data_IF_374255237326
#
_entry.id   IF_374255237326
#
_cell.length_a   1.000
_cell.length_b   1.000
_cell.length_c   1.000
_cell.angle_alpha   90.00
_cell.angle_beta   90.00
_cell.angle_gamma   90.00
#
_symmetry.space_group_name_H-M   'P 1'
#
loop_
_entity.id
_entity.type
_entity.pdbx_description
1 polymer ?
#
# COMPACT_ATOMS: atom_id res chain seq x y z
N UNK A 1 3.49 -5.57 -19.75
CA UNK A 1 3.23 -5.24 -18.48
C UNK A 1 1.63 -5.26 -18.33
N UNK A 2 0.87 -5.00 -17.33
CA UNK A 2 -0.34 -5.13 -16.91
C UNK A 2 -1.16 -4.10 -17.29
N UNK A 3 -2.39 -4.03 -18.04
CA UNK A 3 -3.19 -3.01 -18.85
C UNK A 3 -3.48 -2.12 -17.72
N UNK A 4 -3.53 -2.45 -16.36
CA UNK A 4 -3.88 -1.26 -15.33
C UNK A 4 -2.96 -1.17 -14.43
N UNK A 5 -2.67 -0.22 -13.75
CA UNK A 5 -2.02 0.14 -12.59
C UNK A 5 -2.80 0.96 -11.51
N UNK A 6 -2.99 0.27 -10.28
CA UNK A 6 -3.23 0.49 -8.94
C UNK A 6 -2.55 0.73 -8.04
N UNK A 7 -2.38 2.12 -7.61
CA UNK A 7 -1.88 2.77 -6.46
C UNK A 7 -2.08 2.37 -5.23
N UNK A 8 -1.94 2.24 -4.05
CA UNK A 8 -2.02 1.79 -3.04
C UNK A 8 -1.47 2.33 -1.79
N UNK A 9 -2.02 3.04 -0.78
CA UNK A 9 -1.43 3.15 0.38
C UNK A 9 -2.15 2.71 1.34
N UNK A 10 -1.75 3.19 3.11
CA UNK A 10 -3.00 3.29 4.07
C UNK A 10 -2.08 3.72 5.23
N UNK A 11 -2.95 4.23 5.78
CA UNK A 11 -2.86 5.08 7.01
C UNK A 11 -2.89 3.80 8.44
N UNK A 12 -2.45 3.51 9.23
CA UNK A 12 -3.10 2.36 10.31
C UNK A 12 -2.94 2.57 11.73
N UNK A 13 -3.50 1.98 12.64
CA UNK A 13 -3.59 2.02 13.78
C UNK A 13 -2.06 2.18 14.64
N UNK A 14 -1.02 1.15 13.84
CA UNK A 14 -0.01 0.97 14.26
C UNK A 14 0.75 0.40 13.19
N UNK A 15 2.14 -0.37 13.93
CA UNK A 15 2.81 -1.03 13.22
C UNK A 15 2.91 -2.62 13.30
N UNK A 16 3.12 -3.09 13.19
CA UNK A 16 2.77 -4.90 13.43
C UNK A 16 3.77 -4.95 14.71
N UNK A 17 3.62 -5.95 15.91
CA UNK A 17 4.33 -6.28 16.73
C UNK A 17 5.25 -7.20 16.36
N UNK A 18 5.42 -7.90 15.02
CA UNK A 18 6.63 -8.67 14.66
C UNK A 18 5.89 -8.86 13.31
N UNK A 19 7.33 -8.54 12.28
CA UNK A 19 7.23 -8.55 11.11
C UNK A 19 6.83 -10.26 10.47
N UNK A 20 7.69 -11.08 11.04
CA UNK A 20 7.51 -12.19 10.44
C UNK A 20 5.94 -12.78 10.89
N UNK A 21 5.33 -12.35 11.42
CA UNK A 21 3.97 -13.62 11.99
C UNK A 21 2.99 -12.99 10.28
N UNK A 22 2.24 -14.32 10.31
CA UNK A 22 1.26 -14.02 9.00
C UNK A 22 0.18 -13.13 9.26
N UNK A 23 -0.36 -12.74 8.22
CA UNK A 23 -1.35 -11.83 8.39
C UNK A 23 -2.57 -12.35 9.13
N UNK A 24 -2.87 -13.57 9.54
CA UNK A 24 -4.29 -14.13 10.18
C UNK A 24 -3.67 -14.17 11.53
N UNK A 25 -2.49 -13.76 12.17
CA UNK A 25 -2.27 -12.72 13.23
C UNK A 25 -2.64 -11.69 13.73
N UNK A 26 -4.57 -12.04 13.79
CA UNK A 26 -4.83 -10.14 14.55
C UNK A 26 -4.77 -9.13 15.13
N UNK A 27 -3.97 -10.35 16.07
CA UNK A 27 -3.60 -9.06 17.35
C UNK A 27 -1.77 -8.75 17.34
N UNK A 28 -1.67 -8.97 16.07
CA UNK A 28 0.20 -8.86 16.00
C UNK A 28 0.07 -8.01 14.48
N UNK A 29 -0.55 -7.60 13.57
CA UNK A 29 -1.07 -6.88 12.71
C UNK A 29 -1.62 -5.45 13.30
N UNK A 30 -1.56 -4.57 12.69
CA UNK A 30 -2.41 -3.05 13.04
C UNK A 30 -3.50 -3.60 11.71
N UNK A 31 -4.86 -2.58 11.96
CA UNK A 31 -5.74 -2.24 11.15
C UNK A 31 -5.28 -0.94 10.31
N UNK A 32 -6.06 -0.73 8.94
CA UNK A 32 -5.79 0.53 8.07
C UNK A 32 -7.27 1.05 9.26
N UNK A 33 -7.07 2.33 8.83
CA UNK A 33 -7.79 3.98 9.31
C UNK A 33 -7.86 4.44 8.34
N UNK A 34 -6.88 4.61 7.42
CA UNK A 34 -7.26 5.18 5.89
C UNK A 34 -7.11 4.13 5.38
N UNK A 35 -7.57 3.85 4.05
CA UNK A 35 -7.27 3.05 2.52
C UNK A 35 -7.96 3.96 1.39
N UNK A 36 -6.14 4.26 0.56
CA UNK A 36 -6.22 5.02 -0.71
C UNK A 36 -5.91 4.51 -1.54
N UNK A 37 -6.42 4.30 -2.69
CA UNK A 37 -6.16 3.53 -4.27
C UNK A 37 -6.83 4.63 -5.38
N UNK A 38 -5.82 4.50 -6.43
CA UNK A 38 -5.80 5.31 -7.18
C UNK A 38 -5.67 4.49 -8.44
N UNK A 39 -6.34 4.48 -9.39
CA UNK A 39 -6.11 3.44 -10.81
C UNK A 39 -5.99 3.95 -12.12
N UNK A 40 -5.24 3.77 -12.36
CA UNK A 40 -4.60 4.18 -13.87
C UNK A 40 -4.75 3.25 -15.02
N UNK A 41 -5.06 4.03 -16.86
CA UNK A 41 -4.88 2.90 -17.58
C UNK A 41 -3.15 2.83 -17.72
N UNK A 42 -2.90 1.86 -19.06
CA UNK A 42 -1.97 1.63 -19.13
C UNK A 42 -0.95 3.20 -19.77
N UNK A 43 -1.66 4.03 -20.54
CA UNK A 43 -0.98 5.18 -20.95
C UNK A 43 -0.77 6.26 -19.82
N UNK A 44 -1.62 5.94 -18.71
CA UNK A 44 -1.16 6.80 -17.39
C UNK A 44 -2.38 7.81 -17.22
N UNK A 45 -3.12 7.29 -17.79
CA UNK A 45 -4.79 8.30 -17.47
C UNK A 45 -5.51 8.03 -16.20
N UNK A 46 -6.32 8.88 -15.36
CA UNK A 46 -6.81 8.12 -14.00
C UNK A 46 -8.29 7.73 -14.63
N UNK A 47 -8.17 6.54 -14.20
CA UNK A 47 -9.90 5.67 -14.03
C UNK A 47 -10.66 6.55 -13.36
N UNK A 48 -9.77 6.49 -11.81
CA UNK A 48 -10.44 5.93 -10.59
C UNK A 48 -9.97 6.16 -9.20
N UNK A 49 -10.40 7.16 -8.76
CA UNK A 49 -9.66 7.21 -6.88
C UNK A 49 -10.72 6.83 -6.21
N UNK A 50 -10.46 6.71 -5.22
CA UNK A 50 -11.01 6.15 -3.76
C UNK A 50 -10.01 6.33 -2.64
N UNK A 51 -10.80 7.41 -1.54
CA UNK A 51 -10.14 7.23 -0.66
C UNK A 51 -11.29 7.30 0.66
N UNK A 52 -10.98 6.23 1.63
CA UNK A 52 -12.13 5.68 2.08
C UNK A 52 -11.32 5.85 3.84
N UNK A 53 -12.04 6.38 4.98
CA UNK A 53 -12.34 5.98 6.19
C UNK A 53 -12.71 5.00 6.64
N UNK A 54 -12.07 3.80 7.78
CA UNK A 54 -12.42 3.12 8.21
C UNK A 54 -12.50 3.24 9.68
N UNK A 55 -14.11 2.97 10.31
CA UNK A 55 -14.32 3.08 11.86
C UNK A 55 -14.16 1.73 12.21
N UNK A 56 -12.47 1.91 13.28
CA UNK A 56 -12.68 1.12 13.59
C UNK A 56 -12.99 0.80 15.30
N UNK A 57 -14.02 0.51 15.47
CA UNK A 57 -14.27 0.30 17.58
C UNK A 57 -13.83 0.20 17.94
N UNK A 58 -13.03 -1.14 17.46
CA UNK A 58 -12.24 -2.08 18.69
C UNK A 58 -10.75 -1.49 18.90
N UNK A 59 -10.72 -1.01 18.35
CA UNK A 59 -8.66 -0.64 17.87
C UNK A 59 -8.89 0.75 18.20
N UNK A 60 -7.46 0.58 19.45
CA UNK A 60 -6.83 2.11 19.58
C UNK A 60 -5.73 2.42 18.89
N UNK A 61 -5.63 3.28 18.35
CA UNK A 61 -4.78 4.06 17.14
C UNK A 61 -3.26 4.58 18.37
N UNK A 62 -2.20 3.80 18.23
CA UNK A 62 -1.33 4.22 19.11
C UNK A 62 -0.84 5.76 18.78
N UNK A 63 -0.54 6.40 19.98
CA UNK A 63 -0.21 7.90 19.96
C UNK A 63 0.83 8.27 18.78
N UNK A 64 2.01 6.98 18.57
CA UNK A 64 3.09 7.30 17.32
C UNK A 64 2.23 7.67 16.38
N UNK A 65 1.24 6.31 15.76
CA UNK A 65 0.48 6.49 14.70
C UNK A 65 -0.17 7.79 14.60
N UNK A 66 -0.74 8.20 15.65
CA UNK A 66 -1.59 9.44 15.85
C UNK A 66 -0.68 10.56 15.04
N UNK A 67 0.70 10.16 15.90
CA UNK A 67 1.44 11.88 15.97
C UNK A 67 1.62 11.61 14.45
N UNK A 68 1.90 11.03 13.56
CA UNK A 68 1.87 10.88 12.36
C UNK A 68 1.74 11.37 11.11
N UNK A 69 -0.07 10.48 11.32
CA UNK A 69 -1.18 10.73 10.30
C UNK A 69 -1.99 12.16 11.05
N UNK A 70 -2.16 12.10 12.41
CA UNK A 70 -3.20 13.05 12.81
C UNK A 70 -4.69 12.28 12.92
N UNK A 71 -5.16 11.18 12.28
CA UNK A 71 -6.32 10.97 12.54
C UNK A 71 -6.88 10.54 14.00
N UNK A 72 -8.02 11.28 14.20
CA UNK A 72 -8.79 11.04 15.58
C UNK A 72 -9.86 9.90 15.35
N UNK A 73 -10.42 9.51 16.81
CA UNK A 73 -11.33 8.26 16.60
C UNK A 73 -12.48 9.23 16.19
N UNK A 74 -12.71 10.63 16.74
CA UNK A 74 -13.85 10.81 16.14
C UNK A 74 -14.20 11.58 15.06
N UNK A 75 -12.87 11.85 14.67
CA UNK A 75 -13.00 11.81 12.73
C UNK A 75 -13.54 10.57 11.80
N UNK A 76 -12.58 9.66 12.96
CA UNK A 76 -13.23 8.02 12.26
C UNK A 76 -14.72 7.98 12.41
N UNK A 77 -15.08 7.91 14.05
CA UNK A 77 -16.98 8.08 14.29
C UNK A 77 -17.89 8.85 13.14
N UNK A 78 -17.04 9.71 12.74
CA UNK A 78 -18.03 10.94 11.88
C UNK A 78 -17.85 10.62 10.50
N UNK A 79 -16.43 10.52 9.53
CA UNK A 79 -16.67 10.51 8.53
C UNK A 79 -15.97 8.77 8.00
N UNK A 80 -16.03 7.78 8.33
CA UNK A 80 -15.57 6.86 8.44
C UNK A 80 -16.41 5.61 8.45
N UNK A 81 -16.22 4.39 7.31
CA UNK A 81 -17.40 3.54 6.69
C UNK A 81 -17.11 1.97 7.20
N UNK A 82 -17.71 1.82 7.06
CA UNK A 82 -17.59 0.04 8.08
C UNK A 82 -16.77 -0.53 7.12
N UNK A 83 -15.52 -1.30 7.86
CA UNK A 83 -14.78 -2.13 6.95
C UNK A 83 -15.04 -2.84 6.32
N UNK A 84 -15.03 -4.29 6.08
CA UNK A 84 -16.37 -4.53 5.06
C UNK A 84 -16.52 -4.07 3.57
N UNK A 85 -17.13 -3.16 4.08
CA UNK A 85 -17.58 -2.18 2.42
C UNK A 85 -16.61 -1.81 1.90
N UNK A 86 -15.64 -1.10 2.75
CA UNK A 86 -14.33 -0.60 2.10
C UNK A 86 -13.27 -1.37 1.25
N UNK A 87 -13.76 -2.55 2.05
CA UNK A 87 -12.30 -4.22 1.60
C UNK A 87 -13.13 -4.55 0.31
N UNK A 88 -14.40 -4.80 0.40
CA UNK A 88 -15.53 -5.27 -0.93
C UNK A 88 -15.60 -4.31 -1.98
N UNK A 89 -14.80 -2.90 -1.77
CA UNK A 89 -14.92 -1.91 -2.65
C UNK A 89 -13.22 -1.97 -3.65
N UNK A 90 -12.62 -2.13 -2.46
CA UNK A 90 -11.13 -2.58 -3.00
C UNK A 90 -10.99 -3.75 -3.93
N UNK A 91 -11.68 -4.98 -3.13
CA UNK A 91 -11.38 -6.52 -3.33
C UNK A 91 -12.43 -5.97 -5.06
N UNK A 92 -13.41 -5.36 -5.49
CA UNK A 92 -14.04 -5.30 -6.72
C UNK A 92 -13.12 -4.67 -7.74
N UNK A 93 -12.64 -3.90 -7.35
CA UNK A 93 -11.83 -2.61 -8.19
C UNK A 93 -11.10 -3.76 -8.64
N UNK A 94 -9.90 -4.49 -7.62
CA UNK A 94 -8.77 -5.26 -8.03
C UNK A 94 -9.38 -6.45 -8.75
N UNK A 95 -10.51 -7.22 -8.80
CA UNK A 95 -11.30 -8.17 -9.95
C UNK A 95 -11.30 -7.49 -10.95
N UNK A 96 -11.64 -6.05 -11.16
CA UNK A 96 -12.69 -5.88 -12.45
C UNK A 96 -11.26 -5.46 -12.77
N UNK A 97 -10.44 -4.35 -12.51
CA UNK A 97 -9.19 -4.03 -13.33
C UNK A 97 -7.97 -4.99 -13.50
N UNK A 98 -7.52 -5.81 -12.90
CA UNK A 98 -6.33 -7.06 -12.81
C UNK A 98 -5.37 -6.35 -12.89
N UNK A 99 -5.07 -5.11 -11.96
CA UNK A 99 -3.89 -4.63 -12.22
C UNK A 99 -2.19 -4.60 -11.15
N UNK A 100 -1.72 -4.43 -11.99
CA UNK A 100 -0.32 -4.16 -11.08
C UNK A 100 -0.35 -3.34 -9.90
N UNK A 101 -0.72 -3.86 -8.98
CA UNK A 101 -0.35 -3.12 -7.57
C UNK A 101 0.56 -2.11 -7.10
N UNK A 102 0.41 -1.66 -6.93
CA UNK A 102 2.43 -0.36 -6.68
C UNK A 102 1.65 0.55 -5.12
N UNK A 103 2.71 0.25 -4.74
CA UNK A 103 3.13 1.20 -3.10
C UNK A 103 4.18 1.95 -3.25
N UNK A 104 4.65 2.55 -1.79
CA UNK A 104 6.11 2.65 -1.39
C UNK A 104 6.34 2.10 -0.18
N UNK A 105 6.58 0.80 0.00
CA UNK A 105 6.48 -0.13 0.94
C UNK A 105 5.14 -1.01 1.17
N UNK A 106 4.86 -1.63 -0.01
CA UNK A 106 3.85 -2.11 -0.83
C UNK A 106 3.50 -3.61 0.29
N UNK A 107 4.53 -4.54 1.10
CA UNK A 107 4.28 -5.57 1.79
C UNK A 107 3.74 -4.80 3.38
N UNK A 108 3.60 -3.89 3.43
CA UNK A 108 3.02 -3.37 4.61
C UNK A 108 1.54 -3.04 4.44
N UNK A 109 1.31 -2.56 3.46
CA UNK A 109 -0.04 -2.22 3.21
C UNK A 109 -0.89 -3.65 3.03
N UNK A 110 -0.41 -4.48 2.20
CA UNK A 110 -0.65 -5.57 1.31
C UNK A 110 -1.17 -6.59 2.80
N UNK A 111 -0.08 -7.07 3.67
CA UNK A 111 -0.30 -7.42 4.84
C UNK A 111 -1.38 -6.94 5.92
N UNK A 112 -1.16 -5.63 6.11
CA UNK A 112 -2.12 -4.82 6.66
C UNK A 112 -3.64 -4.54 6.20
N UNK A 113 -4.00 -4.78 4.67
CA UNK A 113 -5.06 -4.88 4.26
C UNK A 113 -5.65 -7.11 4.22
N UNK A 114 -4.62 -7.25 3.91
CA UNK A 114 -4.97 -8.81 4.28
C UNK A 114 -5.20 -9.31 5.08
N UNK A 115 -4.74 -8.75 6.91
CA UNK A 115 -5.45 -8.50 8.20
C UNK A 115 -6.55 -8.30 7.86
N UNK A 116 -6.99 -7.38 7.27
CA UNK A 116 -8.76 -6.87 7.49
C UNK A 116 -9.08 -7.32 6.95
N UNK A 117 -8.96 -8.08 5.67
CA UNK A 117 -10.24 -8.87 4.43
C UNK A 117 -10.05 -10.37 6.08
N UNK A 118 -8.87 -10.76 6.39
CA UNK A 118 -9.33 -12.32 7.45
C UNK A 118 -9.78 -11.49 8.57
N UNK A 119 -10.35 -10.21 9.42
CA UNK A 119 -10.86 -9.69 10.59
C UNK A 119 -12.34 -9.67 9.95
N UNK A 120 -12.59 -8.99 8.53
CA UNK A 120 -13.81 -9.54 8.14
C UNK A 120 -14.36 -10.55 7.68
N UNK A 121 -14.17 -11.33 7.78
CA UNK A 121 -14.17 -13.00 7.01
C UNK A 121 -14.12 -12.72 5.11
N UNK A 122 -13.60 -11.89 4.83
CA UNK A 122 -13.69 -11.35 3.66
C UNK A 122 -12.43 -12.36 2.74
N UNK A 123 -12.67 -12.59 1.83
CA UNK A 123 -11.55 -13.56 0.59
C UNK A 123 -10.57 -12.34 0.64
N UNK A 124 -9.57 -12.43 0.71
CA UNK A 124 -8.84 -12.03 0.11
C UNK A 124 -7.95 -11.59 -1.49
N UNK A 125 -8.00 -10.77 -1.58
CA UNK A 125 -7.59 -10.77 -3.48
C UNK A 125 -6.19 -10.40 -3.54
N UNK A 126 -5.77 -10.06 -2.90
CA UNK A 126 -4.29 -10.24 -3.42
C UNK A 126 -3.31 -11.64 -4.04
N UNK A 127 -4.13 -12.67 -3.32
CA UNK A 127 -3.18 -13.94 -3.20
C UNK A 127 -2.99 -14.10 -4.65
N UNK A 128 -3.56 -13.48 -5.89
CA UNK A 128 -3.60 -13.56 -7.36
C UNK A 128 -2.67 -12.01 -7.94
N UNK A 129 -2.58 -11.23 -7.14
CA UNK A 129 -2.44 -10.28 -7.51
C UNK A 129 -0.91 -10.34 -7.55
N UNK A 130 -0.37 -9.17 -8.60
CA UNK A 130 0.79 -8.90 -8.60
C UNK A 130 1.35 -7.40 -8.25
N UNK A 131 2.99 -7.52 -7.54
CA UNK A 131 3.33 -6.26 -6.83
C UNK A 131 3.96 -5.32 -7.69
N UNK A 132 4.56 -4.54 -7.34
CA UNK A 132 5.42 -3.21 -7.46
C UNK A 132 6.40 -2.52 -6.06
N UNK A 133 6.93 -2.40 -5.82
CA UNK A 133 7.76 -1.32 -4.67
C UNK A 133 8.41 -0.53 -4.76
N UNK A 134 7.93 1.09 -5.30
CA UNK A 134 8.66 2.09 -5.56
C UNK A 134 10.18 2.08 -4.65
N UNK A 135 9.79 1.90 -3.56
CA UNK A 135 11.03 1.83 -2.03
C UNK A 135 12.13 0.97 -2.37
N UNK A 136 11.67 -0.50 -3.01
CA UNK A 136 12.70 -1.50 -3.25
C UNK A 136 13.40 -0.93 -4.63
N UNK A 137 12.25 -0.40 -6.00
CA UNK A 137 13.20 0.37 -7.06
C UNK A 137 14.08 1.69 -6.60
N UNK A 138 13.94 2.08 -5.12
CA UNK A 138 14.57 3.38 -4.91
C UNK A 138 16.10 2.91 -4.29
N UNK A 139 16.24 1.97 -4.44
CA UNK A 139 17.40 1.37 -3.82
C UNK A 139 18.51 1.72 -4.58
N UNK A 140 18.49 1.49 -6.26
CA UNK A 140 19.32 1.84 -7.24
C UNK A 140 19.25 3.55 -7.65
N UNK A 141 18.86 3.97 -6.48
CA UNK A 141 19.63 5.36 -6.61
C UNK A 141 20.30 6.00 -5.10
N UNK A 142 20.37 4.89 -4.10
CA UNK A 142 20.95 5.00 -2.94
C UNK A 142 22.24 4.56 -3.00
N UNK A 143 22.76 6.30 -2.63
CA UNK A 143 24.05 5.99 -2.61
C UNK A 143 24.74 6.26 -1.13
N UNK A 144 24.19 5.65 -0.33
CA UNK A 144 24.40 6.04 1.13
C UNK A 144 24.38 3.96 1.58
N UNK A 145 25.53 3.32 1.67
CA UNK A 145 25.41 1.86 2.29
C UNK A 145 25.22 1.58 3.27
N UNK A 146 24.67 2.69 4.32
CA UNK A 146 24.41 2.60 5.96
C UNK A 146 22.32 2.64 5.77
N UNK A 147 22.24 3.09 4.53
CA UNK A 147 20.44 3.06 4.51
C UNK A 147 19.95 2.25 3.05
N UNK A 148 19.06 0.99 3.27
CA UNK A 148 18.56 0.34 2.03
C UNK A 148 17.99 0.76 1.58
N UNK A 149 16.99 2.10 1.88
CA UNK A 149 15.87 2.30 0.69
C UNK A 149 15.58 4.24 1.10
N UNK A 150 15.03 4.44 0.13
CA UNK A 150 14.79 6.11 0.26
C UNK A 150 13.14 5.72 0.60
N UNK A 151 13.19 7.33 1.33
CA UNK A 151 11.25 7.34 1.80
C UNK A 151 10.70 7.88 0.45
N UNK A 152 9.84 7.93 0.68
CA UNK A 152 8.43 9.02 -0.63
C UNK A 152 9.03 9.67 -0.95
N UNK A 153 9.24 11.08 0.29
CA UNK A 153 9.65 12.18 -0.23
C UNK A 153 10.78 12.97 -0.37
N UNK A 154 12.19 11.16 -0.03
CA UNK A 154 13.13 11.42 -0.51
C UNK A 154 13.46 10.70 -1.85
N UNK A 155 12.40 9.70 -2.79
CA UNK A 155 12.59 8.97 -3.92
C UNK A 155 11.74 10.69 -4.39
N UNK A 156 10.65 11.15 -3.95
CA UNK A 156 10.14 12.39 -4.94
C UNK A 156 11.13 13.38 -5.21
N UNK A 157 12.04 13.77 -4.28
CA UNK A 157 13.03 14.81 -3.82
C UNK A 157 14.11 14.24 -5.19
N UNK A 158 14.65 12.68 -5.13
CA UNK A 158 15.87 12.61 -6.06
C UNK A 158 15.06 12.60 -7.53
N UNK A 159 13.41 12.46 -8.00
CA UNK A 159 13.54 12.31 -9.09
C UNK A 159 13.01 14.07 -9.71
N UNK A 160 12.46 14.61 -9.03
CA UNK A 160 11.55 15.85 -9.27
C UNK A 160 12.58 17.15 -9.07
N UNK A 161 13.93 16.69 -8.01
CA UNK A 161 14.93 17.82 -7.42
C UNK A 161 13.76 18.91 -7.10
N UNK A 162 12.58 18.61 -6.49
CA UNK A 162 11.62 19.63 -5.53
C UNK A 162 11.18 18.63 -3.95
N UNK A 163 11.41 19.73 -3.30
CA UNK A 163 11.31 19.14 -1.94
C UNK A 163 9.57 18.67 -1.33
N UNK A 164 9.53 18.11 -1.27
CA UNK A 164 8.27 17.37 -0.70
C UNK A 164 8.15 17.23 0.97
N UNK A 165 7.24 17.81 1.10
CA UNK A 165 6.38 17.82 2.70
C UNK A 165 5.42 16.33 2.84
N UNK A 166 5.80 15.56 3.93
CA UNK A 166 5.36 14.28 4.50
C UNK A 166 4.15 14.74 4.85
N UNK A 167 2.97 14.25 3.97
CA UNK A 167 1.67 14.59 4.32
C UNK A 167 1.11 13.55 5.29
N UNK A 168 1.49 12.15 5.18
CA UNK A 168 0.88 11.23 5.76
C UNK A 168 -0.59 11.17 6.17
N UNK A 169 -1.16 11.22 4.22
CA UNK A 169 -2.13 10.88 4.12
C UNK A 169 -2.07 9.92 3.00
N UNK A 170 -2.74 9.00 3.33
CA UNK A 170 -3.32 7.74 2.21
C UNK A 170 -3.45 8.16 1.04
N UNK A 171 -4.42 9.17 0.51
CA UNK A 171 -4.18 9.73 -0.91
C UNK A 171 -3.09 10.30 -1.17
N UNK A 172 -2.66 11.30 -0.72
CA UNK A 172 -1.31 11.91 -0.88
C UNK A 172 -0.62 11.78 -1.40
N UNK A 173 -0.15 10.54 -0.41
CA UNK A 173 1.14 9.25 -0.71
C UNK A 173 0.83 8.37 -1.58
N UNK A 174 -0.41 7.67 -2.27
CA UNK A 174 -0.20 6.87 -3.14
C UNK A 174 -0.26 8.13 -4.32
N UNK A 175 -0.68 9.16 -4.35
CA UNK A 175 -0.57 10.34 -5.81
C UNK A 175 1.22 10.50 -5.86
N UNK A 176 2.00 10.55 -4.68
CA UNK A 176 3.26 10.67 -5.10
C UNK A 176 4.19 9.26 -5.60
N UNK A 177 3.04 8.49 -5.03
CA UNK A 177 3.99 6.81 -5.40
C UNK A 177 3.34 6.75 -6.73
N UNK A 178 2.62 7.21 -7.04
CA UNK A 178 1.86 7.06 -8.59
C UNK A 178 2.84 8.28 -9.68
N UNK A 179 2.96 9.47 -9.25
CA UNK A 179 3.79 10.41 -9.56
C UNK A 179 5.56 9.59 -10.12
N UNK A 180 6.29 9.09 -8.64
CA UNK A 180 7.05 8.76 -8.85
C UNK A 180 7.14 7.44 -9.79
N UNK A 181 6.49 6.98 -10.03
CA UNK A 181 6.30 5.54 -10.81
C UNK A 181 6.36 5.88 -12.05
N UNK A 182 5.31 6.40 -12.47
CA UNK A 182 5.55 7.00 -13.85
C UNK A 182 7.02 8.13 -14.42
N UNK A 183 7.16 8.61 -13.33
CA UNK A 183 8.69 9.03 -13.84
C UNK A 183 9.56 8.69 -13.75
N UNK A 184 9.68 7.32 -12.99
CA UNK A 184 10.97 6.09 -13.15
C UNK A 184 10.54 5.68 -14.58
N UNK A 185 8.90 5.43 -14.49
CA UNK A 185 8.99 4.43 -16.06
C UNK A 185 8.94 5.48 -17.40
N UNK A 186 9.03 6.84 -17.06
CA UNK A 186 9.87 7.51 -18.82
C UNK A 186 11.01 7.53 -18.76
N UNK A 187 12.07 7.29 -17.28
CA UNK A 187 13.26 7.61 -17.77
C UNK A 187 13.77 5.96 -18.64
N UNK A 188 12.84 5.08 -18.36
CA UNK A 188 12.78 4.09 -19.24
C UNK A 188 13.64 2.78 -18.03
N UNK A 189 13.71 3.08 -16.49
CA UNK A 189 13.66 2.25 -15.97
C UNK A 189 13.17 1.34 -15.38
N UNK A 190 11.46 1.40 -15.91
CA UNK A 190 11.25 -0.21 -15.31
C UNK A 190 11.01 -1.02 -16.68
N UNK A 191 11.46 -2.22 -16.02
CA UNK A 191 11.71 -3.25 -17.55
C UNK A 191 10.92 -4.59 -16.93
N UNK A 192 10.34 -5.12 -17.81
CA UNK A 192 9.55 -6.57 -17.04
C UNK A 192 10.13 -7.34 -16.04
N UNK A 193 11.51 -7.42 -16.64
CA UNK A 193 12.50 -8.16 -15.15
C UNK A 193 12.85 -7.70 -14.47
N UNK A 194 12.63 -6.41 -14.57
CA UNK A 194 12.65 -5.88 -12.85
C UNK A 194 11.15 -5.70 -11.82
N UNK A 195 10.01 -5.35 -13.06
CA UNK A 195 8.88 -5.63 -12.48
C UNK A 195 8.44 -7.02 -11.55
N UNK A 196 9.16 -8.39 -12.58
CA UNK A 196 9.12 -9.47 -12.07
C UNK A 196 10.29 -9.91 -10.41
N UNK A 197 11.42 -9.35 -10.72
CA UNK A 197 12.22 -9.22 -9.19
C UNK A 197 11.61 -8.81 -8.43
N UNK A 198 10.95 -7.40 -8.59
CA UNK A 198 10.42 -6.84 -7.00
C UNK A 198 9.45 -7.92 -6.67
N UNK A 199 8.44 -8.28 -7.81
CA UNK A 199 7.23 -8.97 -7.32
C UNK A 199 7.66 -10.22 -6.75
N UNK A 200 8.34 -10.51 -7.08
CA UNK A 200 8.98 -12.14 -6.42
C UNK A 200 9.85 -11.98 -4.76
N UNK A 201 9.95 -10.82 -4.86
CA UNK A 201 10.93 -10.44 -3.66
C UNK A 201 9.69 -9.78 -2.77
N UNK A 202 8.80 -9.27 -3.06
CA UNK A 202 7.36 -8.87 -2.10
C UNK A 202 6.42 -9.98 -1.91
N UNK A 203 6.35 -11.01 -2.91
CA UNK A 203 5.82 -12.67 -2.77
C UNK A 203 6.51 -12.79 -1.97
N UNK A 204 7.94 -12.89 -1.68
CA UNK A 204 8.58 -13.87 -0.59
C UNK A 204 8.54 -13.46 0.77
N UNK A 205 8.34 -12.41 0.85
CA UNK A 205 8.35 -11.84 2.15
C UNK A 205 6.32 -11.86 2.67
N UNK A 206 5.48 -11.89 2.17
CA UNK A 206 4.09 -11.85 2.24
C UNK A 206 3.93 -13.40 2.19
N UNK A 207 3.57 -13.34 3.79
CA UNK A 207 3.13 -14.86 4.07
C UNK A 207 1.26 -15.17 3.64
N UNK A 208 1.24 -14.75 2.75
CA UNK A 208 -0.38 -15.90 2.48
C UNK A 208 -0.36 -16.86 2.46
N UNK A 209 -1.39 -17.41 3.23
CA UNK A 209 -2.03 -18.81 3.53
C UNK A 209 -2.14 -19.62 2.56
N UNK A 210 -1.05 -19.70 2.55
CA UNK A 210 -0.73 -21.24 1.24
C UNK A 210 -1.83 -22.66 2.03
N UNK A 211 -2.63 -23.00 1.29
CA UNK A 211 -4.04 -23.87 1.93
C UNK A 211 -3.16 -24.57 2.82
N UNK A 212 -3.46 -24.51 3.72
CA UNK A 212 -3.78 -25.71 4.87
C UNK A 212 -4.75 -26.17 4.72
N UNK A 213 -5.22 -27.08 3.65
CA UNK A 213 -6.66 -27.48 4.11
C UNK A 213 -5.63 -29.13 3.41
N UNK A 214 -5.13 -29.67 4.15
CA UNK A 214 -5.68 -31.17 4.06
C UNK A 214 -5.83 -31.83 5.37
#
# INVERSE_FOLDING_TARGET
MKKHLLFIDTETTGIPKRWDLPYSETENWPSAVQVSWIIYDENGNEIKRENCYIDVDVLKISVKSFKIHGITKEFLTKNGQARSFVLEKLSADIQKYQPLIIGHFTEFDIDTLSCDFYRANLENPFQQSHFYCTMLKSNDYNLNPNVNYLRLNQLFEFLFNEKMERSHDAMIDAEMTAKCFFEIRSRGEISEDEIQKIHHEIESKLKFLTNKMK
#
